data_IF_633333411303
#
_entry.id   IF_633333411303
#
_cell.length_a   1.000
_cell.length_b   1.000
_cell.length_c   1.000
_cell.angle_alpha   90.00
_cell.angle_beta   90.00
_cell.angle_gamma   90.00
#
_symmetry.space_group_name_H-M   'P 1'
#
loop_
_entity.id
_entity.type
_entity.pdbx_description
1 polymer ?
#
# COMPACT_ATOMS: atom_id res chain seq x y z
N UNK A 1 -5.48 16.20 13.63
CA UNK A 1 -6.88 17.37 13.49
C UNK A 1 -6.99 18.25 13.74
N UNK A 2 -6.71 19.11 13.40
CA UNK A 2 -7.46 20.54 14.16
C UNK A 2 -8.77 20.53 14.30
N UNK A 3 -10.07 20.28 15.02
CA UNK A 3 -11.38 19.89 14.95
C UNK A 3 -11.50 21.73 15.40
N UNK A 4 -11.49 22.46 13.79
CA UNK A 4 -12.55 23.49 14.10
C UNK A 4 -14.11 23.30 13.79
N UNK A 5 -14.68 23.72 15.30
CA UNK A 5 -16.60 23.41 14.99
C UNK A 5 -16.90 24.81 14.46
N UNK A 6 -17.91 24.98 13.11
CA UNK A 6 -18.48 25.91 12.73
C UNK A 6 -20.20 25.65 13.47
N UNK A 7 -21.53 26.45 12.66
CA UNK A 7 -22.46 26.52 12.84
C UNK A 7 -23.06 25.19 11.93
N UNK A 8 -22.53 24.74 10.70
CA UNK A 8 -23.05 24.61 9.88
C UNK A 8 -21.97 22.75 9.68
N UNK A 9 -22.80 21.88 9.45
CA UNK A 9 -22.38 20.36 9.48
C UNK A 9 -21.97 19.68 8.45
N UNK A 10 -21.07 19.68 7.82
CA UNK A 10 -20.44 19.06 6.54
C UNK A 10 -21.72 17.83 5.94
N UNK A 11 -21.82 17.19 6.83
CA UNK A 11 -23.19 16.09 6.25
C UNK A 11 -22.30 14.55 6.40
N UNK A 12 -21.04 14.30 5.82
CA UNK A 12 -20.15 13.48 5.75
C UNK A 12 -20.21 12.16 6.86
N UNK A 13 -20.59 11.27 6.62
CA UNK A 13 -21.44 9.78 6.97
C UNK A 13 -19.99 9.32 6.99
N UNK A 14 -19.55 8.37 8.28
CA UNK A 14 -18.14 7.75 8.33
C UNK A 14 -18.11 6.65 6.96
N UNK A 15 -17.36 7.07 6.72
CA UNK A 15 -16.64 6.29 5.38
C UNK A 15 -16.07 5.17 5.42
N UNK A 16 -15.31 5.04 6.62
CA UNK A 16 -14.96 3.91 6.92
C UNK A 16 -15.50 2.77 7.80
N UNK A 17 -17.07 3.01 7.83
CA UNK A 17 -17.93 1.91 8.79
C UNK A 17 -17.66 0.89 7.87
N UNK A 18 -17.77 0.61 6.74
CA UNK A 18 -17.61 -1.35 6.30
C UNK A 18 -16.21 -1.82 6.02
N UNK A 19 -15.51 -0.60 6.37
CA UNK A 19 -13.60 -1.16 6.26
C UNK A 19 -13.61 -1.58 7.68
N UNK A 20 -13.84 -0.60 8.44
CA UNK A 20 -14.03 -1.13 9.91
C UNK A 20 -14.71 -1.90 10.55
N UNK A 21 -15.47 -2.36 9.70
CA UNK A 21 -16.47 -3.41 10.03
C UNK A 21 -15.74 -5.05 9.78
N UNK A 22 -15.20 -4.90 8.38
CA UNK A 22 -14.53 -5.84 7.86
C UNK A 22 -12.96 -6.14 8.40
N UNK A 23 -12.34 -4.97 8.89
CA UNK A 23 -11.59 -5.23 9.95
C UNK A 23 -11.67 -5.85 11.24
N UNK A 24 -12.52 -5.44 12.24
CA UNK A 24 -13.22 -6.26 12.79
C UNK A 24 -13.47 -7.19 13.31
N UNK A 25 -14.06 -8.23 11.93
CA UNK A 25 -15.03 -9.21 12.00
C UNK A 25 -13.59 -10.46 11.44
N UNK A 26 -12.18 -9.73 10.78
CA UNK A 26 -11.47 -10.35 10.54
C UNK A 26 -9.93 -10.14 11.41
N UNK A 27 -10.35 -9.27 12.70
CA UNK A 27 -9.49 -9.28 13.63
C UNK A 27 -10.29 -10.31 14.90
N UNK A 28 -11.12 -10.54 14.86
CA UNK A 28 -12.07 -11.56 15.75
C UNK A 28 -11.48 -12.99 15.18
N UNK A 29 -11.45 -13.17 13.83
CA UNK A 29 -11.63 -14.26 14.15
C UNK A 29 -10.03 -14.87 13.96
N UNK A 30 -9.09 -13.81 13.72
CA UNK A 30 -7.34 -14.18 13.78
C UNK A 30 -7.41 -14.38 15.54
N UNK A 31 -7.88 -13.79 16.34
CA UNK A 31 -7.74 -13.59 17.76
C UNK A 31 -8.52 -15.00 18.12
N UNK A 32 -9.62 -15.45 17.81
CA UNK A 32 -9.79 -16.69 17.94
C UNK A 32 -9.20 -17.92 17.48
N UNK A 33 -8.46 -17.75 16.58
CA UNK A 33 -7.25 -18.57 16.04
C UNK A 33 -6.16 -18.62 16.70
N UNK A 34 -5.90 -17.40 17.28
CA UNK A 34 -4.65 -17.23 18.46
C UNK A 34 -4.95 -18.02 19.46
N UNK A 35 -5.88 -18.33 20.13
CA UNK A 35 -6.55 -18.77 21.31
C UNK A 35 -6.60 -20.25 21.64
N UNK A 36 -6.72 -20.86 20.13
CA UNK A 36 -6.75 -22.28 19.61
C UNK A 36 -5.68 -23.11 19.70
N UNK A 37 -4.17 -22.45 19.41
CA UNK A 37 -2.54 -22.68 20.12
C UNK A 37 -2.64 -22.45 21.31
N UNK A 38 -3.28 -21.55 21.90
CA UNK A 38 -2.64 -21.21 23.19
C UNK A 38 -3.55 -22.41 24.28
N UNK A 39 -4.63 -22.92 24.63
CA UNK A 39 -5.42 -23.94 24.98
C UNK A 39 -4.76 -25.18 24.55
N UNK A 40 -3.94 -25.66 23.89
CA UNK A 40 -2.73 -26.82 23.62
C UNK A 40 -1.90 -26.70 24.02
N UNK A 41 -1.02 -25.70 24.45
CA UNK A 41 -0.04 -25.59 25.38
C UNK A 41 -0.09 -26.78 26.68
N UNK A 42 -1.12 -26.32 27.48
CA UNK A 42 -1.50 -27.04 28.84
C UNK A 42 -0.85 -28.15 28.55
N UNK A 43 -1.62 -28.94 27.45
CA UNK A 43 -1.34 -30.84 27.29
C UNK A 43 0.15 -30.92 26.69
N UNK A 44 0.69 -29.73 25.57
CA UNK A 44 1.89 -30.15 24.78
C UNK A 44 3.16 -29.90 25.94
N UNK A 45 3.29 -29.33 27.38
CA UNK A 45 3.97 -28.57 28.08
C UNK A 45 4.40 -30.09 28.73
N UNK A 46 2.88 -31.09 29.05
CA UNK A 46 3.58 -32.21 29.88
C UNK A 46 4.79 -33.41 28.62
N UNK A 47 4.59 -32.93 27.46
CA UNK A 47 5.27 -34.16 26.34
C UNK A 47 6.07 -33.50 25.55
N UNK A 48 6.45 -31.87 24.86
CA UNK A 48 7.49 -31.68 24.74
C UNK A 48 7.40 -30.18 24.98
N UNK A 49 8.43 -29.40 25.88
CA UNK A 49 8.54 -28.63 26.34
C UNK A 49 8.67 -27.46 25.30
N UNK A 50 9.44 -27.55 24.29
CA UNK A 50 9.99 -26.91 23.07
C UNK A 50 8.65 -26.59 22.15
N UNK A 51 7.87 -27.61 21.67
CA UNK A 51 6.64 -27.44 20.68
C UNK A 51 6.08 -26.48 21.85
N UNK A 52 5.39 -26.96 22.90
CA UNK A 52 4.99 -26.07 23.47
C UNK A 52 5.29 -24.40 23.57
N UNK A 53 6.21 -24.28 23.75
CA UNK A 53 7.04 -22.83 23.44
C UNK A 53 6.99 -22.03 22.33
N UNK A 54 6.86 -22.98 21.14
CA UNK A 54 6.57 -22.17 19.38
C UNK A 54 4.84 -22.32 19.54
N UNK A 55 4.16 -22.99 20.43
CA UNK A 55 2.60 -22.97 19.96
C UNK A 55 2.23 -21.82 20.77
N UNK A 56 2.99 -21.34 21.91
CA UNK A 56 2.59 -20.41 22.92
C UNK A 56 2.70 -19.16 21.83
N UNK A 57 3.95 -18.93 21.57
CA UNK A 57 4.69 -17.99 20.88
C UNK A 57 3.71 -17.44 19.45
N UNK A 58 3.09 -18.73 18.82
CA UNK A 58 2.44 -18.16 17.33
C UNK A 58 1.23 -18.08 17.93
N UNK A 59 0.68 -18.95 19.16
CA UNK A 59 -0.66 -18.48 19.50
C UNK A 59 -0.88 -16.89 20.35
N UNK A 60 0.12 -16.18 20.66
CA UNK A 60 0.02 -14.50 21.43
C UNK A 60 0.29 -13.90 20.03
N UNK A 61 1.50 -14.10 19.14
CA UNK A 61 1.57 -13.09 17.75
C UNK A 61 0.04 -13.36 16.94
N UNK A 62 -0.80 -14.23 17.06
CA UNK A 62 -1.67 -14.18 16.48
C UNK A 62 -3.06 -13.54 18.23
N UNK A 63 -2.92 -13.54 18.47
CA UNK A 63 -3.86 -12.63 19.74
C UNK A 63 -3.90 -11.73 19.58
N UNK A 64 -2.08 -10.95 19.65
CA UNK A 64 -2.11 -9.91 19.61
C UNK A 64 -1.93 -9.12 18.13
N UNK A 65 -2.01 -9.55 17.55
CA UNK A 65 -2.35 -9.12 15.80
C UNK A 65 -3.75 -9.09 15.58
N UNK A 66 -4.45 -9.86 16.14
CA UNK A 66 -6.13 -10.04 16.32
C UNK A 66 -6.63 -8.85 16.86
N UNK A 67 -6.67 -8.84 17.93
CA UNK A 67 -6.56 -7.94 19.22
C UNK A 67 -6.58 -6.33 18.09
N UNK A 68 -5.39 -6.41 18.14
CA UNK A 68 -4.99 -4.86 17.51
C UNK A 68 -5.70 -4.43 16.41
N UNK A 69 -5.62 -5.86 15.23
CA UNK A 69 -7.15 -5.65 14.30
C UNK A 69 -8.46 -5.22 14.53
N UNK A 70 -8.76 -5.62 16.09
CA UNK A 70 -10.14 -6.04 15.96
C UNK A 70 -10.44 -4.18 16.59
N UNK A 71 -9.92 -3.72 17.55
CA UNK A 71 -9.71 -2.54 18.29
C UNK A 71 -9.65 -1.24 17.28
N UNK A 72 -8.32 -1.61 16.29
CA UNK A 72 -8.71 -0.62 14.81
C UNK A 72 -10.05 -0.45 14.40
N UNK A 73 -10.93 -1.84 13.93
CA UNK A 73 -11.96 -1.75 13.42
C UNK A 73 -12.93 -1.34 13.94
N UNK A 74 -13.37 -1.34 15.34
CA UNK A 74 -14.05 -0.22 16.43
C UNK A 74 -13.57 0.85 16.13
N UNK A 75 -12.64 0.98 16.43
CA UNK A 75 -12.18 2.57 16.63
C UNK A 75 -12.69 3.18 15.01
N UNK A 76 -12.66 2.70 13.92
CA UNK A 76 -12.85 3.19 12.85
C UNK A 76 -14.33 2.79 12.63
N UNK A 77 -15.08 2.39 13.24
CA UNK A 77 -16.61 2.29 13.05
C UNK A 77 -17.12 3.38 13.97
N UNK A 78 -16.77 4.24 14.76
CA UNK A 78 -16.80 4.88 15.75
C UNK A 78 -17.30 6.48 15.29
N UNK A 79 -17.40 7.28 15.91
CA UNK A 79 -18.00 8.84 15.54
C UNK A 79 -16.67 9.06 14.16
N UNK A 80 -16.34 9.90 13.32
CA UNK A 80 -16.03 10.35 12.16
C UNK A 80 -16.22 11.88 12.28
N UNK A 81 -15.11 12.58 12.72
CA UNK A 81 -15.00 13.52 13.09
C UNK A 81 -14.50 14.56 12.06
N UNK A 82 -14.54 15.40 11.52
CA UNK A 82 -14.32 16.28 10.02
C UNK A 82 -14.02 17.50 10.78
N UNK A 83 -13.19 18.35 10.30
CA UNK A 83 -13.11 19.52 10.70
C UNK A 83 -13.30 20.37 9.21
N UNK A 84 -13.28 22.09 9.30
CA UNK A 84 -13.59 22.35 8.30
C UNK A 84 -12.54 22.94 7.13
N UNK A 85 -11.27 22.05 6.92
CA UNK A 85 -10.22 22.26 5.84
C UNK A 85 -10.61 20.33 5.64
N UNK A 86 -11.53 19.96 5.76
CA UNK A 86 -11.65 18.59 4.64
C UNK A 86 -12.67 19.02 3.61
N UNK A 87 -12.22 18.80 2.68
CA UNK A 87 -11.30 17.77 2.15
C UNK A 87 -9.72 17.89 1.98
N UNK A 88 -8.58 17.56 2.15
CA UNK A 88 -7.44 17.99 1.70
C UNK A 88 -7.28 18.71 0.86
N UNK A 89 -5.93 19.79 0.86
CA UNK A 89 -6.08 20.75 -0.09
C UNK A 89 -5.47 20.11 -1.48
N UNK A 90 -5.66 20.41 -3.09
CA UNK A 90 -5.07 20.03 -4.39
C UNK A 90 -3.67 20.72 -4.10
N UNK A 91 -2.85 21.56 -3.40
CA UNK A 91 -1.77 22.23 -3.69
C UNK A 91 -1.68 22.85 -1.90
N UNK A 92 -0.52 23.18 -1.49
CA UNK A 92 -0.06 23.78 -0.34
C UNK A 92 -1.15 25.74 -0.09
N UNK A 93 -1.66 25.30 1.09
CA UNK A 93 -2.34 26.67 1.32
C UNK A 93 -2.26 27.50 1.63
N UNK A 94 -2.36 28.65 0.74
CA UNK A 94 -1.55 30.11 1.72
C UNK A 94 -2.97 31.33 2.15
N UNK A 95 -3.95 30.75 2.04
CA UNK A 95 -4.73 31.37 3.02
C UNK A 95 -4.63 31.87 4.45
N UNK A 96 -4.54 33.20 4.69
CA UNK A 96 -3.85 33.79 5.87
C UNK A 96 -4.81 33.11 6.97
N UNK A 97 -6.21 32.75 7.10
CA UNK A 97 -7.28 31.93 8.11
C UNK A 97 -6.80 30.74 8.31
N UNK A 98 -6.38 30.13 7.30
CA UNK A 98 -6.28 28.99 7.20
C UNK A 98 -4.80 28.13 7.45
N UNK A 99 -3.83 29.31 8.17
CA UNK A 99 -2.26 28.79 8.19
C UNK A 99 -1.68 27.41 9.23
N UNK A 100 -2.50 27.59 9.80
CA UNK A 100 -2.39 26.57 11.02
C UNK A 100 -2.47 24.99 10.13
N UNK A 101 -3.95 25.33 9.53
CA UNK A 101 -4.39 23.82 9.06
C UNK A 101 -3.78 23.68 7.98
N UNK A 102 -3.15 24.32 6.91
CA UNK A 102 -2.48 24.04 5.74
C UNK A 102 -1.32 23.47 5.95
N UNK A 103 -0.19 23.22 7.37
CA UNK A 103 0.52 23.50 7.73
C UNK A 103 0.63 21.59 7.99
N UNK A 104 -0.58 21.24 8.16
CA UNK A 104 -0.82 19.72 8.79
C UNK A 104 -1.71 19.41 7.53
N UNK A 105 -1.37 19.54 6.28
CA UNK A 105 -2.74 18.84 5.21
C UNK A 105 -0.95 18.62 4.40
N UNK A 106 -1.46 17.13 3.95
CA UNK A 106 -0.24 16.27 2.68
C UNK A 106 -1.06 16.58 1.51
N UNK A 107 -1.12 17.75 0.59
CA UNK A 107 -1.40 18.37 -0.74
C UNK A 107 -0.86 17.24 -1.75
N UNK A 108 -1.53 17.02 -2.90
CA UNK A 108 -1.06 15.80 -4.06
C UNK A 108 -0.18 16.69 -4.76
N UNK A 109 -0.93 18.11 -5.30
CA UNK A 109 -0.22 18.75 -6.33
C UNK A 109 1.03 20.60 -5.58
N UNK A 110 1.56 20.50 -6.12
CA UNK A 110 2.09 21.38 -6.11
C UNK A 110 1.10 23.28 -6.85
N UNK A 111 1.50 24.43 -6.63
CA UNK A 111 0.63 25.14 -7.48
C UNK A 111 1.14 25.40 -9.01
N UNK A 112 2.69 24.82 -8.87
CA UNK A 112 2.89 25.01 -10.81
C UNK A 112 2.00 23.74 -11.19
N UNK A 113 2.11 22.76 -10.57
CA UNK A 113 1.52 21.97 -11.12
C UNK A 113 0.29 22.02 -11.73
N UNK A 114 -0.65 22.85 -10.90
CA UNK A 114 -1.94 23.30 -10.99
C UNK A 114 -1.95 24.14 -12.03
N UNK A 115 -1.55 25.00 -12.27
CA UNK A 115 -1.47 25.87 -13.44
C UNK A 115 -0.52 25.15 -14.75
N UNK A 116 0.05 24.52 -14.63
CA UNK A 116 0.35 23.24 -15.58
C UNK A 116 -0.85 22.68 -16.55
N UNK A 117 -1.92 22.23 -15.34
CA UNK A 117 -2.82 21.82 -15.85
C UNK A 117 -4.17 22.18 -16.34
N UNK A 118 -4.10 23.80 -15.46
CA UNK A 118 -5.36 24.34 -16.09
C UNK A 118 -4.99 25.22 -17.19
N UNK A 119 -3.87 25.84 -17.47
CA UNK A 119 -3.01 26.62 -18.65
C UNK A 119 -2.42 26.20 -19.75
N UNK A 120 -1.46 25.00 -18.99
CA UNK A 120 -0.95 23.62 -20.27
C UNK A 120 -1.67 22.85 -20.34
N UNK A 121 -2.65 22.37 -20.25
CA UNK A 121 -3.40 21.06 -20.46
C UNK A 121 -2.54 19.86 -20.19
N UNK A 122 -2.17 20.24 -19.20
CA UNK A 122 -1.09 18.88 -18.88
C UNK A 122 -1.60 17.77 -17.73
N UNK A 123 -2.37 16.86 -17.61
CA UNK A 123 -2.69 15.80 -16.65
C UNK A 123 -1.59 15.18 -15.89
N UNK A 124 -1.19 15.88 -14.69
CA UNK A 124 0.09 15.16 -14.14
C UNK A 124 -0.88 14.51 -12.79
N UNK A 125 -1.96 13.95 -13.11
CA UNK A 125 -2.79 12.61 -12.01
C UNK A 125 -2.29 11.43 -12.87
N UNK A 126 -2.28 11.19 -14.40
CA UNK A 126 -1.95 10.09 -14.59
C UNK A 126 -0.57 9.99 -14.90
N UNK A 127 0.13 9.17 -13.90
CA UNK A 127 1.81 9.49 -14.11
C UNK A 127 2.03 7.54 -14.61
N UNK A 128 2.75 7.42 -15.53
CA UNK A 128 3.16 6.43 -16.60
C UNK A 128 3.83 5.10 -15.79
N UNK A 129 3.45 4.37 -15.82
CA UNK A 129 3.36 2.85 -15.12
C UNK A 129 5.37 2.55 -15.22
N UNK A 130 5.69 2.23 -14.33
CA UNK A 130 7.59 2.04 -14.42
C UNK A 130 7.66 0.28 -14.02
N UNK A 131 8.47 0.16 -15.17
CA UNK A 131 9.03 -1.44 -15.01
C UNK A 131 7.90 -2.31 -15.56
N UNK A 132 8.47 -3.71 -15.91
CA UNK A 132 7.51 -5.04 -16.82
C UNK A 132 6.40 -4.80 -15.87
N UNK A 133 6.47 -6.10 -14.79
CA UNK A 133 5.32 -5.77 -13.83
C UNK A 133 3.83 -4.48 -13.98
N UNK A 134 3.99 -3.61 -13.93
CA UNK A 134 3.58 -2.58 -14.09
C UNK A 134 2.87 -2.49 -15.29
N UNK A 135 3.76 -2.31 -16.28
CA UNK A 135 3.29 -2.06 -17.56
C UNK A 135 2.47 -3.21 -18.30
N UNK A 136 2.70 -4.62 -17.71
CA UNK A 136 2.11 -5.50 -18.17
C UNK A 136 0.39 -5.63 -17.69
N UNK A 137 0.27 -5.28 -15.95
CA UNK A 137 -0.84 -4.95 -15.51
C UNK A 137 -2.01 -3.73 -15.99
N UNK A 138 -0.90 -2.98 -16.70
CA UNK A 138 -2.07 -1.74 -17.24
C UNK A 138 -2.09 -2.23 -19.01
N UNK A 139 -1.54 -2.81 -19.40
CA UNK A 139 -2.03 -3.91 -20.61
C UNK A 139 -3.05 -4.73 -20.48
N UNK A 140 -3.15 -5.42 -19.32
CA UNK A 140 -4.20 -6.23 -19.27
C UNK A 140 -5.76 -5.54 -18.60
N UNK A 141 -5.53 -4.74 -17.94
CA UNK A 141 -6.74 -3.27 -17.20
C UNK A 141 -5.97 -2.20 -17.96
N UNK A 142 -6.50 -1.41 -19.38
CA UNK A 142 -6.21 -0.46 -19.75
C UNK A 142 -7.25 0.90 -18.52
N UNK A 143 -7.89 0.67 -17.98
CA UNK A 143 -8.96 0.84 -17.70
C UNK A 143 -8.62 1.66 -16.13
N UNK A 144 -7.87 0.69 -15.57
CA UNK A 144 -6.72 0.79 -14.28
C UNK A 144 -5.90 2.28 -13.69
N UNK A 145 -5.23 2.86 -14.88
CA UNK A 145 -5.67 4.49 -14.68
C UNK A 145 -6.01 5.17 -14.40
N UNK A 146 -7.66 4.82 -14.60
CA UNK A 146 -7.98 5.70 -13.83
C UNK A 146 -8.75 5.81 -12.57
N UNK A 147 -8.22 4.80 -11.90
CA UNK A 147 -8.95 4.57 -10.63
C UNK A 147 -7.65 5.43 -9.46
N UNK A 148 -8.37 5.50 -8.74
CA UNK A 148 -7.63 6.35 -7.28
C UNK A 148 -6.20 5.37 -6.98
N UNK A 149 -5.08 5.86 -7.20
CA UNK A 149 -3.66 5.78 -6.49
C UNK A 149 -3.37 4.25 -5.52
N UNK A 150 -4.55 4.29 -4.70
CA UNK A 150 -5.00 3.47 -4.02
C UNK A 150 -5.07 1.92 -4.61
N UNK A 151 -6.28 2.26 -5.22
CA UNK A 151 -6.74 0.78 -5.93
C UNK A 151 -5.73 0.22 -7.34
N UNK A 152 -5.10 0.93 -7.77
CA UNK A 152 -3.50 1.10 -8.94
C UNK A 152 -2.68 0.52 -8.17
N UNK A 153 -1.78 0.70 -6.94
CA UNK A 153 -1.33 0.17 -6.28
C UNK A 153 -1.45 -1.24 -5.68
N UNK A 154 -2.15 -1.62 -5.02
CA UNK A 154 -2.83 -2.39 -4.79
C UNK A 154 -3.38 -3.70 -5.70
N UNK A 155 -3.47 -3.29 -7.23
CA UNK A 155 -3.93 -4.47 -8.53
C UNK A 155 -2.56 -4.65 -8.77
N UNK A 156 -1.20 -3.45 -9.17
CA UNK A 156 0.25 -3.85 -9.15
C UNK A 156 0.96 -4.98 -8.11
N UNK A 157 0.62 -4.65 -6.83
CA UNK A 157 1.34 -4.98 -5.45
C UNK A 157 0.60 -6.43 -5.40
N UNK A 158 -0.51 -7.09 -5.89
CA UNK A 158 -1.63 -7.80 -6.52
C UNK A 158 -0.67 -8.83 -7.10
N UNK A 159 -0.50 -8.05 -8.17
CA UNK A 159 0.05 -8.79 -9.30
C UNK A 159 1.92 -9.55 -9.01
N UNK A 160 2.43 -8.78 -8.42
CA UNK A 160 3.81 -8.69 -7.92
C UNK A 160 4.18 -9.91 -7.02
N UNK A 161 2.58 -9.91 -6.49
CA UNK A 161 2.78 -11.32 -5.21
C UNK A 161 2.63 -12.48 -6.31
N UNK A 162 1.47 -12.15 -6.63
CA UNK A 162 0.91 -13.42 -7.74
C UNK A 162 2.62 -13.99 -9.05
N UNK A 163 3.32 -13.05 -9.01
CA UNK A 163 4.72 -13.57 -10.29
C UNK A 163 5.84 -13.77 -8.72
N UNK A 164 5.81 -13.24 -8.13
CA UNK A 164 6.95 -13.55 -6.60
C UNK A 164 6.15 -14.91 -6.17
N UNK A 165 4.91 -15.51 -6.02
CA UNK A 165 5.04 -16.86 -5.87
C UNK A 165 5.26 -17.97 -7.03
N UNK A 166 4.43 -17.67 -8.46
CA UNK A 166 5.31 -18.43 -9.37
C UNK A 166 6.83 -18.62 -9.64
N UNK A 167 7.39 -17.00 -9.51
CA UNK A 167 9.22 -17.63 -8.96
C UNK A 167 9.34 -18.22 -8.01
N UNK A 168 9.19 -18.14 -6.75
CA UNK A 168 9.23 -19.01 -5.51
C UNK A 168 8.97 -20.73 -5.57
N UNK A 169 7.96 -20.72 -6.43
CA UNK A 169 7.40 -21.90 -6.79
C UNK A 169 8.53 -22.76 -7.79
N UNK A 170 9.22 -22.01 -9.01
CA UNK A 170 10.03 -22.86 -9.80
C UNK A 170 11.64 -22.76 -9.27
N UNK A 171 11.59 -21.70 -8.51
CA UNK A 171 12.53 -21.94 -7.56
C UNK A 171 12.85 -23.01 -6.48
N UNK A 172 11.67 -23.28 -5.78
CA UNK A 172 11.32 -24.36 -4.97
C UNK A 172 11.73 -25.78 -5.84
N UNK A 173 10.93 -25.96 -7.13
CA UNK A 173 10.85 -27.14 -7.60
C UNK A 173 12.46 -27.28 -8.45
N UNK A 174 13.21 -26.75 -8.15
CA UNK A 174 14.99 -26.34 -8.75
C UNK A 174 15.44 -27.03 -7.39
N UNK A 175 15.12 -26.49 -6.51
CA UNK A 175 15.85 -27.14 -5.32
C UNK A 175 15.45 -28.63 -5.11
N UNK A 176 14.14 -28.27 -4.78
CA UNK A 176 14.02 -30.24 -5.31
C UNK A 176 14.12 -31.11 -6.30
N UNK A 177 14.24 -30.68 -7.09
CA UNK A 177 15.26 -31.61 -8.07
C UNK A 177 16.61 -31.72 -7.44
N UNK A 178 17.34 -30.91 -7.24
CA UNK A 178 18.95 -30.86 -6.96
C UNK A 178 18.83 -31.81 -5.72
N UNK A 179 17.64 -31.99 -4.62
CA UNK A 179 17.66 -32.50 -3.74
C UNK A 179 17.18 -34.00 -3.64
N UNK A 180 16.34 -34.33 -4.46
CA UNK A 180 15.61 -35.35 -5.37
C UNK A 180 17.17 -36.23 -6.05
N UNK A 181 17.39 -35.59 -6.56
CA UNK A 181 18.45 -36.62 -7.69
C UNK A 181 19.89 -36.79 -7.16
N UNK A 182 19.33 -36.46 -5.13
CA UNK A 182 20.77 -36.54 -4.73
C UNK A 182 22.26 -35.74 -5.13
N UNK A 183 22.34 -35.00 -5.84
CA UNK A 183 23.06 -33.30 -6.10
C UNK A 183 23.56 -33.04 -5.28
N UNK A 184 22.72 -32.85 -3.91
CA UNK A 184 22.87 -32.29 -2.55
C UNK A 184 23.68 -33.50 -1.85
N UNK A 185 23.60 -35.01 -1.99
CA UNK A 185 24.54 -35.42 -1.30
C UNK A 185 23.29 -36.31 -0.37
N UNK A 186 23.51 -37.49 0.62
CA UNK A 186 22.55 -37.95 1.44
C UNK A 186 21.80 -37.39 2.40
N UNK A 187 21.89 -36.29 2.54
CA UNK A 187 21.18 -35.42 3.08
C UNK A 187 20.40 -34.56 2.69
N UNK A 188 20.15 -34.99 1.62
CA UNK A 188 18.53 -34.37 0.80
C UNK A 188 17.58 -34.51 1.33
N UNK A 189 17.22 -35.50 2.04
CA UNK A 189 15.99 -35.80 2.58
C UNK A 189 15.53 -34.87 4.17
N UNK A 190 17.03 -34.28 4.90
CA UNK A 190 16.68 -33.25 5.39
C UNK A 190 16.47 -32.12 5.20
N UNK A 191 16.97 -31.43 3.53
CA UNK A 191 17.24 -30.24 3.28
C UNK A 191 15.82 -30.07 2.77
N UNK A 192 15.22 -31.02 1.91
CA UNK A 192 13.70 -30.43 1.41
C UNK A 192 12.66 -30.18 2.31
N UNK A 193 12.22 -30.73 3.59
CA UNK A 193 11.42 -29.78 4.79
C UNK A 193 11.75 -28.79 4.88
N UNK A 194 13.30 -28.45 5.38
CA UNK A 194 13.84 -26.96 5.49
C UNK A 194 13.12 -25.91 4.50
N UNK A 195 13.76 -26.11 3.30
CA UNK A 195 13.10 -25.34 2.05
C UNK A 195 11.67 -25.07 1.84
N UNK A 196 11.13 -26.63 1.91
CA UNK A 196 9.57 -26.43 2.28
C UNK A 196 9.53 -25.46 3.29
N UNK A 197 9.84 -25.41 4.38
CA UNK A 197 9.27 -24.66 5.86
C UNK A 197 9.60 -22.68 5.12
N UNK A 198 11.18 -22.99 4.53
CA UNK A 198 11.17 -21.34 3.91
C UNK A 198 9.95 -20.90 3.28
N UNK A 199 10.20 -22.05 2.14
CA UNK A 199 8.64 -21.53 0.97
C UNK A 199 7.59 -20.55 1.57
N UNK A 200 6.91 -21.84 2.67
CA UNK A 200 6.02 -21.31 3.14
C UNK A 200 5.70 -19.90 3.97
N UNK A 201 6.95 -19.88 4.55
CA UNK A 201 7.38 -18.51 5.37
C UNK A 201 7.23 -17.28 4.65
N UNK A 202 7.96 -17.63 3.62
CA UNK A 202 8.47 -16.76 2.36
C UNK A 202 6.77 -16.00 1.55
N UNK A 203 5.90 -17.07 1.52
CA UNK A 203 4.88 -16.77 0.41
C UNK A 203 3.98 -16.05 1.70
N UNK A 204 4.02 -16.32 3.08
CA UNK A 204 3.23 -16.01 3.84
C UNK A 204 3.70 -14.43 3.85
N UNK A 205 4.83 -14.03 4.07
CA UNK A 205 5.27 -12.76 4.23
C UNK A 205 5.03 -11.99 2.98
N UNK A 206 5.02 -12.28 1.66
CA UNK A 206 5.28 -11.90 0.21
C UNK A 206 3.41 -11.37 0.31
N UNK A 207 2.41 -11.87 0.49
CA UNK A 207 1.28 -11.77 0.56
C UNK A 207 0.70 -10.82 1.62
N UNK A 208 1.46 -10.81 3.11
CA UNK A 208 1.21 -10.03 3.86
C UNK A 208 1.61 -8.43 3.61
N UNK A 209 2.78 -8.34 2.97
CA UNK A 209 3.51 -7.44 2.11
C UNK A 209 2.14 -6.67 1.12
N UNK A 210 1.88 -7.79 0.23
CA UNK A 210 0.78 -7.09 -0.89
C UNK A 210 0.05 -6.72 -0.60
N UNK A 211 -0.73 -6.83 1.16
CA UNK A 211 -1.96 -6.29 1.60
C UNK A 211 -1.89 -5.07 2.07
N UNK A 212 -0.59 -4.56 2.40
CA UNK A 212 -0.55 -3.05 2.33
C UNK A 212 -1.35 -2.24 1.45
N UNK A 213 -2.18 -1.17 2.11
CA UNK A 213 -2.74 0.37 1.07
C UNK A 213 -2.18 1.18 0.91
N UNK A 214 -1.42 1.84 -0.27
CA UNK A 214 -0.82 3.00 0.01
C UNK A 214 -1.56 4.35 -0.83
N UNK A 215 -1.02 5.58 -0.35
CA UNK A 215 -2.05 6.79 -0.81
C UNK A 215 -0.89 7.32 -1.98
N UNK A 216 -0.04 7.12 -1.78
CA UNK A 216 1.06 8.11 -2.81
C UNK A 216 1.09 7.04 -4.27
N UNK A 217 1.50 7.86 -5.10
CA UNK A 217 1.38 6.80 -6.46
C UNK A 217 2.56 6.29 -6.46
N UNK A 218 2.18 4.89 -6.32
CA UNK A 218 3.27 4.03 -7.00
C UNK A 218 4.19 3.61 -8.07
N UNK A 219 5.20 4.29 -8.37
CA UNK A 219 5.48 4.72 -10.16
C UNK A 219 5.96 3.15 -9.92
N UNK A 220 6.81 2.46 -9.61
CA UNK A 220 7.68 1.02 -9.79
C UNK A 220 7.08 0.23 -8.51
N UNK A 221 6.35 -1.15 -8.31
CA UNK A 221 6.52 -1.78 -7.93
C UNK A 221 8.27 -2.53 -8.19
N UNK A 222 9.32 -2.95 -7.62
CA UNK A 222 10.24 -3.38 -7.11
C UNK A 222 9.88 -4.53 -8.10
N UNK A 223 10.45 -4.43 -9.70
CA UNK A 223 10.62 -5.71 -10.42
C UNK A 223 11.66 -6.55 -10.11
N UNK A 224 11.76 -7.72 -9.86
CA UNK A 224 12.67 -8.26 -10.16
C UNK A 224 13.17 -8.13 -11.62
N UNK A 225 14.48 -7.75 -11.83
CA UNK A 225 15.26 -7.49 -12.84
C UNK A 225 15.64 -8.87 -13.38
N UNK A 226 15.87 -8.68 -14.51
CA UNK A 226 16.27 -10.31 -15.24
C UNK A 226 17.74 -10.88 -14.01
N UNK A 227 18.45 -9.68 -13.53
CA UNK A 227 19.66 -10.06 -13.13
C UNK A 227 19.43 -10.75 -11.72
N UNK A 228 17.89 -10.29 -10.86
CA UNK A 228 17.79 -10.40 -9.67
C UNK A 228 16.97 -12.16 -9.76
N UNK A 229 16.34 -12.10 -10.81
CA UNK A 229 15.77 -13.19 -11.25
C UNK A 229 16.58 -14.52 -11.31
N UNK A 230 17.96 -14.11 -12.38
CA UNK A 230 18.69 -15.25 -12.70
C UNK A 230 19.87 -15.37 -11.24
N UNK A 231 19.99 -14.52 -10.30
CA UNK A 231 20.46 -15.03 -8.72
C UNK A 231 19.37 -15.52 -8.05
N UNK A 232 18.71 -15.42 -8.17
CA UNK A 232 17.87 -16.04 -7.14
C UNK A 232 17.47 -17.72 -7.66
N UNK A 233 17.12 -17.96 -9.61
CA UNK A 233 17.39 -19.23 -9.80
C UNK A 233 18.94 -19.99 -9.66
N UNK A 234 20.14 -19.33 -9.53
CA UNK A 234 21.60 -19.38 -9.84
C UNK A 234 21.43 -19.75 -7.91
N UNK A 235 20.98 -19.37 -7.19
CA UNK A 235 21.06 -19.92 -5.62
C UNK A 235 20.13 -20.57 -5.53
N UNK A 236 18.34 -21.02 -5.84
CA UNK A 236 18.05 -22.27 -5.79
C UNK A 236 18.84 -23.26 -6.12
N UNK A 237 19.59 -23.29 -7.09
CA UNK A 237 20.65 -24.78 -7.27
C UNK A 237 21.95 -24.99 -6.57
N UNK A 238 22.44 -23.51 -6.24
CA UNK A 238 24.08 -23.59 -5.50
C UNK A 238 23.82 -23.99 -4.05
N UNK A 239 22.37 -23.47 -3.57
CA UNK A 239 22.49 -23.33 -2.18
C UNK A 239 22.21 -24.77 -1.64
N UNK A 240 21.48 -25.67 -1.98
CA UNK A 240 20.95 -26.94 -1.57
C UNK A 240 22.22 -27.83 -1.47
N UNK A 241 23.32 -27.52 -2.83
CA UNK A 241 24.38 -28.30 -2.80
C UNK A 241 25.36 -27.83 -1.79
N UNK A 242 25.50 -26.64 -1.55
CA UNK A 242 26.74 -26.36 -0.71
C UNK A 242 25.93 -26.20 0.67
N UNK A 243 24.58 -26.11 0.97
CA UNK A 243 24.54 -26.62 2.47
C UNK A 243 24.61 -27.99 2.45
N UNK A 244 24.22 -29.18 1.44
CA UNK A 244 24.71 -30.46 1.24
C UNK A 244 25.84 -31.15 2.53
N UNK A 245 26.69 -30.06 1.25
CA UNK A 245 28.40 -30.42 1.23
C UNK A 245 28.58 -29.78 2.95
N UNK A 246 28.19 -28.97 3.63
CA UNK A 246 27.85 -27.90 4.61
C UNK A 246 27.61 -29.17 5.85
N UNK A 247 26.70 -30.05 5.34
CA UNK A 247 25.88 -30.65 6.54
C UNK A 247 26.57 -32.00 6.88
N UNK A 248 27.11 -32.22 5.75
CA UNK A 248 28.00 -33.34 5.67
C UNK A 248 29.29 -33.44 6.01
N UNK A 249 30.21 -32.13 5.81
CA UNK A 249 31.12 -32.00 6.66
C UNK A 249 31.30 -31.75 8.03
N UNK A 250 29.61 -31.50 8.37
CA UNK A 250 29.69 -31.03 10.23
C UNK A 250 29.17 -32.70 10.67
N UNK A 251 28.52 -33.35 10.08
CA UNK A 251 27.65 -34.65 10.38
C UNK A 251 29.42 -35.67 10.53
N UNK A 252 30.04 -35.43 10.43
CA UNK A 252 31.91 -36.18 10.65
C UNK A 252 31.82 -35.80 12.02
N UNK A 253 31.48 -34.87 12.48
CA UNK A 253 31.62 -34.42 14.24
C UNK A 253 30.94 -35.38 14.84
N UNK A 254 30.91 -36.25 15.84
CA UNK A 254 30.12 -37.19 16.57
C UNK A 254 29.47 -36.38 17.52
N UNK A 255 29.80 -35.02 17.92
CA UNK A 255 28.73 -34.32 18.71
C UNK A 255 27.34 -33.81 17.80
N UNK A 256 27.86 -33.46 16.62
CA UNK A 256 26.33 -33.12 15.59
C UNK A 256 25.45 -33.96 15.65
N UNK A 257 26.30 -35.33 15.02
CA UNK A 257 25.63 -36.00 14.45
C UNK A 257 24.41 -37.15 15.50
N UNK A 258 25.04 -37.10 17.29
CA UNK A 258 23.78 -37.33 17.92
C UNK A 258 22.70 -36.47 18.55
N UNK A 259 22.94 -34.90 18.00
CA UNK A 259 22.20 -33.83 17.98
C UNK A 259 21.23 -33.94 16.79
N UNK A 260 21.64 -34.10 15.93
CA UNK A 260 20.72 -34.37 14.71
C UNK A 260 20.00 -35.65 14.89
N UNK A 261 19.99 -36.88 14.89
CA UNK A 261 19.70 -37.96 15.67
C UNK A 261 18.18 -38.01 16.21
N UNK A 262 18.98 -37.20 17.45
CA UNK A 262 17.42 -36.71 18.47
C UNK A 262 16.51 -35.69 18.06
N UNK A 263 17.47 -34.88 16.93
CA UNK A 263 15.82 -34.14 16.33
C UNK A 263 15.29 -35.01 15.38
N UNK A 264 16.05 -35.90 14.29
CA UNK A 264 14.99 -36.94 13.98
C UNK A 264 14.18 -37.62 14.40
N UNK A 265 14.22 -38.02 15.71
CA UNK A 265 13.37 -38.87 16.62
C UNK A 265 12.22 -38.17 16.93
N UNK A 266 12.46 -36.70 16.75
CA UNK A 266 11.51 -35.98 17.66
C UNK A 266 10.61 -35.38 16.69
N UNK A 267 9.23 -35.19 17.26
CA UNK A 267 7.77 -35.66 16.54
C UNK A 267 8.06 -34.13 15.15
N UNK A 268 8.55 -33.23 15.72
CA UNK A 268 9.00 -31.78 14.76
C UNK A 268 8.89 -32.96 13.82
N UNK A 269 9.43 -33.76 12.99
CA UNK A 269 9.96 -34.43 11.50
C UNK A 269 7.86 -34.06 11.03
N UNK A 270 7.18 -34.44 12.03
CA UNK A 270 5.50 -34.30 11.54
C UNK A 270 4.98 -33.01 10.46
N UNK A 271 5.95 -32.06 10.77
CA UNK A 271 5.71 -30.74 10.23
C UNK A 271 5.20 -30.89 8.36
N UNK A 272 4.26 -31.88 7.94
CA UNK A 272 3.76 -32.12 7.27
C UNK A 272 3.52 -30.61 6.16
N UNK A 273 4.59 -30.37 5.45
CA UNK A 273 4.81 -28.72 5.00
C UNK A 273 3.45 -28.99 3.43
N UNK A 274 2.78 -30.24 2.88
CA UNK A 274 2.46 -30.03 1.82
C UNK A 274 1.10 -29.70 2.08
N UNK A 275 0.56 -29.93 3.33
CA UNK A 275 -1.27 -29.65 3.27
C UNK A 275 -0.72 -27.64 4.18
N UNK A 276 -0.12 -27.40 4.11
CA UNK A 276 0.21 -25.97 4.60
C UNK A 276 0.78 -25.22 3.29
N UNK A 277 1.72 -25.67 2.25
CA UNK A 277 1.89 -25.27 1.18
C UNK A 277 0.11 -25.53 -0.09
N UNK A 278 -0.11 -26.35 0.36
CA UNK A 278 -1.86 -26.16 -0.54
C UNK A 278 -2.84 -25.27 0.00
N UNK A 279 -3.02 -25.09 1.47
CA UNK A 279 -3.78 -24.22 2.13
C UNK A 279 -2.74 -22.67 1.64
N UNK A 280 -1.94 -22.33 1.92
CA UNK A 280 -1.96 -20.83 1.91
C UNK A 280 -1.81 -20.70 0.24
N UNK A 281 -1.76 -21.78 -0.93
CA UNK A 281 -2.09 -21.34 -2.23
C UNK A 281 -3.29 -21.34 -2.69
N UNK A 282 -4.21 -21.77 -1.74
CA UNK A 282 -5.24 -21.73 -2.05
C UNK A 282 -5.84 -20.63 -1.21
N UNK A 283 -5.73 -20.00 -0.14
CA UNK A 283 -5.42 -18.63 0.46
C UNK A 283 -5.35 -17.27 -0.70
N UNK A 284 -4.24 -17.35 -1.20
CA UNK A 284 -3.72 -17.08 -2.58
C UNK A 284 -4.45 -16.71 -3.69
N UNK A 285 -5.34 -17.52 -4.23
CA UNK A 285 -5.90 -17.93 -5.47
C UNK A 285 -7.56 -17.05 -4.97
N UNK A 286 -8.15 -17.29 -3.74
CA UNK A 286 -9.11 -17.05 -3.46
C UNK A 286 -9.03 -15.67 -2.84
N UNK A 287 -7.78 -15.19 -2.22
CA UNK A 287 -7.83 -13.62 -2.56
C UNK A 287 -7.47 -13.15 -3.71
N UNK A 288 -6.96 -13.54 -4.38
CA UNK A 288 -6.90 -12.97 -5.84
C UNK A 288 -8.19 -12.87 -6.89
N UNK A 289 -9.04 -14.20 -6.93
CA UNK A 289 -10.09 -13.91 -7.76
C UNK A 289 -10.92 -12.85 -7.35
N UNK A 290 -11.13 -12.60 -5.63
CA UNK A 290 -11.85 -11.64 -4.79
C UNK A 290 -11.21 -9.98 -5.20
N UNK A 291 -9.81 -10.10 -5.42
CA UNK A 291 -9.62 -8.61 -5.67
C UNK A 291 -9.33 -8.65 -7.37
N UNK A 292 -9.34 -9.17 -7.88
CA UNK A 292 -9.58 -9.14 -9.56
C UNK A 292 -11.09 -8.93 -9.85
N UNK A 293 -12.23 -9.25 -9.17
CA UNK A 293 -13.49 -9.14 -9.78
C UNK A 293 -13.69 -7.95 -9.08
N UNK A 294 -13.26 -7.21 -7.84
CA UNK A 294 -13.63 -5.92 -7.23
C UNK A 294 -13.36 -5.08 -8.13
N UNK A 295 -11.74 -4.96 -8.57
CA UNK A 295 -10.82 -4.47 -9.57
C UNK A 295 -12.09 -4.27 -11.25
N UNK A 296 -12.39 -5.34 -11.50
CA UNK A 296 -12.97 -5.69 -12.32
C UNK A 296 -14.52 -4.32 -12.57
N UNK A 297 -15.48 -4.88 -11.23
CA UNK A 297 -16.69 -4.11 -10.77
C UNK A 297 -16.31 -2.02 -11.15
N UNK A 298 -15.61 -2.14 -10.50
CA UNK A 298 -14.66 -0.52 -9.84
C UNK A 298 -14.26 -0.28 -11.57
N UNK A 299 -13.51 -0.91 -12.13
CA UNK A 299 -13.34 -0.20 -13.68
C UNK A 299 -14.35 -0.25 -14.59
N UNK A 300 -15.05 -1.14 -14.39
CA UNK A 300 -16.40 -0.85 -15.29
C UNK A 300 -17.30 0.64 -15.27
N UNK A 301 -17.36 0.92 -13.60
CA UNK A 301 -17.77 2.46 -13.90
C UNK A 301 -17.46 3.82 -14.00
N UNK A 302 -15.59 3.12 -14.87
CA UNK A 302 -15.05 4.12 -14.94
C UNK A 302 -15.53 4.66 -16.11
N UNK A 303 -16.15 5.91 -16.36
CA UNK A 303 -16.20 7.09 -17.86
C UNK A 303 -15.17 7.91 -17.65
N UNK A 304 -13.98 7.72 -18.52
CA UNK A 304 -13.07 8.42 -18.78
C UNK A 304 -13.77 10.36 -19.75
N UNK A 305 -14.25 10.97 -18.73
CA UNK A 305 -14.00 12.42 -19.90
C UNK A 305 -13.09 13.02 -20.10
N UNK A 306 -12.99 13.21 -21.48
CA UNK A 306 -11.42 14.05 -21.87
C UNK A 306 -11.71 15.19 -22.23
N UNK A 307 -13.32 16.07 -21.95
CA UNK A 307 -13.72 17.42 -21.74
C UNK A 307 -12.54 18.00 -20.76
N UNK A 308 -11.97 19.49 -21.95
CA UNK A 308 -11.45 20.25 -20.96
C UNK A 308 -12.16 21.27 -20.47
N UNK A 309 -12.01 21.14 -18.89
CA UNK A 309 -13.33 22.07 -18.05
C UNK A 309 -12.35 23.18 -18.07
N UNK A 310 -12.02 24.05 -19.31
CA UNK A 310 -11.31 25.60 -19.30
C UNK A 310 -12.60 26.52 -20.12
N UNK A 311 -12.26 27.71 -18.85
CA UNK A 311 -13.44 29.04 -19.31
C UNK A 311 -12.03 29.51 -19.52
N UNK A 312 -11.61 30.05 -20.80
CA UNK A 312 -11.21 31.30 -20.84
C UNK A 312 -11.98 32.54 -21.71
N UNK A 313 -12.00 33.38 -20.36
CA UNK A 313 -12.62 34.93 -20.87
C UNK A 313 -11.46 35.63 -20.70
N UNK A 314 -11.36 36.96 -21.79
CA UNK A 314 -10.57 38.07 -21.77
C UNK A 314 -11.84 39.13 -21.34
N UNK A 315 -11.50 39.94 -20.55
CA UNK A 315 -12.20 41.28 -20.14
C UNK A 315 -11.24 42.57 -20.13
N UNK A 316 -11.87 43.60 -20.97
CA UNK A 316 -10.89 44.86 -20.35
C UNK A 316 -11.60 45.79 -19.47
N UNK A 317 -11.46 46.10 -18.97
CA UNK A 317 -11.82 47.40 -18.19
C UNK A 317 -10.88 48.31 -17.71
N UNK A 318 -11.36 49.71 -17.77
CA UNK A 318 -10.85 51.11 -17.36
C UNK A 318 -10.69 51.28 -15.94
N UNK A 319 -10.05 50.56 -14.74
CA UNK A 319 -9.90 50.48 -13.71
C UNK A 319 -8.41 50.18 -13.05
N UNK A 320 -8.06 51.02 -11.97
CA UNK A 320 -6.46 50.99 -11.40
C UNK A 320 -6.35 49.41 -11.12
N UNK A 321 -5.50 48.72 -11.60
CA UNK A 321 -5.18 47.14 -11.49
C UNK A 321 -5.70 46.98 -10.01
N UNK A 322 -4.78 47.74 -9.07
CA UNK A 322 -5.11 47.53 -7.26
C UNK A 322 -6.23 47.40 -6.99
N UNK A 323 -7.42 47.80 -7.48
CA UNK A 323 -8.67 47.95 -7.04
C UNK A 323 -9.62 46.54 -7.19
N UNK A 324 -8.97 46.32 -8.90
CA UNK A 324 -9.98 45.04 -9.27
C UNK A 324 -9.12 43.83 -8.40
N UNK A 325 -7.87 43.67 -7.93
CA UNK A 325 -7.78 42.97 -6.95
C UNK A 325 -8.12 42.29 -5.45
N UNK A 326 -8.46 43.71 -4.74
CA UNK A 326 -9.32 44.59 -3.35
C UNK A 326 -10.39 43.69 -3.70
N UNK A 327 -11.03 44.16 -4.65
CA UNK A 327 -12.74 43.97 -4.92
C UNK A 327 -12.82 42.27 -5.29
N UNK A 328 -11.78 41.68 -6.30
CA UNK A 328 -11.83 39.96 -6.32
C UNK A 328 -11.59 39.39 -4.69
N UNK A 329 -10.91 39.95 -4.10
CA UNK A 329 -10.64 39.13 -3.04
C UNK A 329 -11.39 39.31 -1.72
N UNK A 330 -11.98 40.76 -1.37
CA UNK A 330 -12.39 41.00 -0.68
C UNK A 330 -13.97 40.94 -0.74
N UNK A 331 -14.54 41.15 -2.03
CA UNK A 331 -15.98 41.03 -2.55
C UNK A 331 -16.48 39.70 -2.73
N UNK A 332 -15.92 39.33 -3.93
CA UNK A 332 -16.05 38.43 -5.29
C UNK A 332 -15.41 37.35 -4.61
N UNK A 333 -14.85 36.83 -3.82
CA UNK A 333 -14.14 35.59 -3.47
C UNK A 333 -14.97 35.30 -2.01
N UNK A 334 -15.16 36.44 -1.16
CA UNK A 334 -16.15 36.41 0.13
C UNK A 334 -17.55 35.70 -0.31
N UNK A 335 -17.86 36.31 -1.08
CA UNK A 335 -19.51 35.77 -1.64
C UNK A 335 -19.65 34.33 -2.04
N UNK A 336 -18.65 33.90 -2.98
CA UNK A 336 -17.99 32.46 -3.45
C UNK A 336 -18.19 31.80 -2.01
N UNK A 337 -17.98 32.13 -0.84
CA UNK A 337 -17.82 30.43 0.17
C UNK A 337 -18.70 29.91 0.86
N UNK A 338 -18.43 28.56 0.74
CA UNK A 338 -19.68 27.86 0.32
C UNK A 338 -19.17 27.37 1.65
N UNK A 339 -20.63 27.05 2.58
CA UNK A 339 -21.10 27.13 4.31
C UNK A 339 -20.04 27.64 5.24
N UNK A 340 -19.80 28.86 4.65
CA UNK A 340 -18.87 30.23 5.03
C UNK A 340 -17.49 29.47 5.72
N UNK A 341 -16.80 28.35 4.44
CA UNK A 341 -15.79 27.71 4.75
C UNK A 341 -14.92 29.30 3.85
N UNK A 342 -13.53 29.56 4.51
CA UNK A 342 -12.80 30.13 3.35
C UNK A 342 -12.48 29.37 2.33
N UNK A 343 -11.67 30.21 0.87
CA UNK A 343 -11.27 29.52 -0.01
C UNK A 343 -9.92 29.19 -0.25
N UNK A 344 -9.54 28.10 -0.71
CA UNK A 344 -8.07 27.58 -0.39
C UNK A 344 -7.27 28.66 -1.45
N UNK A 345 -6.48 28.83 -1.18
CA UNK A 345 -5.47 29.84 -1.98
C UNK A 345 -4.24 29.07 -2.29
N UNK A 346 -3.78 29.03 -3.46
CA UNK A 346 -2.99 28.21 -4.07
C UNK A 346 -1.68 29.10 -4.83
N UNK A 347 -1.94 29.74 -4.72
CA UNK A 347 -0.53 31.32 -5.39
C UNK A 347 -1.21 32.46 -4.62
N UNK A 348 -0.29 32.93 -3.75
CA UNK A 348 -0.97 34.38 -3.16
C UNK A 348 -0.83 35.40 -3.72
N UNK A 349 -2.28 36.76 -4.25
CA UNK A 349 -1.92 37.34 -4.86
C UNK A 349 -0.54 38.24 -4.44
N UNK A 350 0.15 38.55 -5.29
CA UNK A 350 1.47 39.22 -5.15
C UNK A 350 1.34 40.44 -6.33
N UNK A 351 0.90 41.44 -6.62
CA UNK A 351 0.53 42.68 -7.33
C UNK A 351 2.08 42.87 -7.62
N UNK A 352 2.43 43.57 -8.57
CA UNK A 352 3.99 43.70 -9.09
C UNK A 352 3.17 45.23 -9.84
N UNK A 353 3.51 46.36 -9.47
CA UNK A 353 3.22 47.43 -10.34
C UNK A 353 4.58 48.17 -10.72
N UNK A 354 5.47 47.64 -11.67
CA UNK A 354 6.81 48.52 -12.11
C UNK A 354 6.09 49.63 -12.93
N UNK A 355 5.88 51.18 -12.31
CA UNK A 355 5.77 52.15 -13.04
C UNK A 355 6.90 52.97 -13.59
N UNK A 356 7.05 53.32 -14.52
CA UNK A 356 7.30 53.89 -15.25
C UNK A 356 7.35 55.47 -15.82
N UNK A 357 8.30 56.33 -15.92
CA UNK A 357 8.08 57.88 -15.97
C UNK A 357 6.98 58.07 -16.87
N UNK A 358 5.74 58.92 -16.80
CA UNK A 358 4.58 59.29 -17.45
C UNK A 358 3.88 58.00 -17.51
N UNK A 359 2.64 57.76 -16.89
CA UNK A 359 1.74 57.12 -16.79
C UNK A 359 1.93 55.26 -17.66
N UNK A 360 2.94 55.44 -17.78
CA UNK A 360 3.46 53.59 -18.50
C UNK A 360 4.06 52.61 -17.37
N UNK A 361 3.40 51.76 -17.57
CA UNK A 361 4.26 51.11 -15.71
C UNK A 361 3.26 49.26 -16.97
N UNK A 362 4.07 48.59 -16.37
CA UNK A 362 4.02 47.30 -16.23
C UNK A 362 3.32 46.33 -15.04
N UNK A 363 1.95 45.86 -15.14
CA UNK A 363 1.11 45.32 -14.05
C UNK A 363 1.28 43.73 -14.12
N UNK A 364 1.75 43.18 -13.38
CA UNK A 364 1.78 41.72 -12.79
C UNK A 364 1.27 41.48 -12.22
N UNK A 365 0.47 39.96 -11.74
CA UNK A 365 -0.05 39.87 -10.85
C UNK A 365 -0.99 38.51 -10.83
N UNK A 366 -1.15 37.26 -10.64
CA UNK A 366 -1.08 35.92 -10.33
C UNK A 366 -1.59 35.67 -8.88
N UNK A 367 -2.83 34.89 -9.93
CA UNK A 367 -3.59 34.38 -8.35
C UNK A 367 -4.08 33.29 -8.29
N UNK A 368 -4.36 31.77 -7.96
CA UNK A 368 -4.94 30.52 -8.11
C UNK A 368 -5.95 30.70 -6.70
N UNK A 369 -6.74 30.37 -6.81
CA UNK A 369 -7.88 29.86 -5.30
C UNK A 369 -8.74 28.72 -6.04
N UNK A 370 -9.24 27.73 -4.79
CA UNK A 370 -10.68 26.58 -5.45
C UNK A 370 -11.87 27.39 -3.77
N UNK A 371 -12.73 27.60 -5.06
CA UNK A 371 -13.88 27.55 -4.42
C UNK A 371 -15.15 27.02 -4.40
#
# INVERSE_FOLDING_TARGET
MAYDYGSESLGIRNPFKAEGLLRAVRGLLVSLLGIYPLLQVVSLVQQDKTLAWIYAAVGFLLLAGGLKALGSGIAQMMRFFVGRSVPTSLAPNFSKSERETAKLEQPHYKSIDLEEMLMGRKNKTFVEPEGFISRMVHTLVPKLIFLPYPLRNLAQRFAGALIATAVALVAYALTAFVCLTGLAGETGDILLPFFSFVLVVYLILSWRSASTVYRKAEKSIETQGNLKLAKIMAFAILAPVLLGLAINFLLQQREVQNAISDLQTSELQSFAVMPQLLLVLLFTAMSGVFIFLLLKQRTAKVQAQTKVSEYRANWQENIHPRELFVNIDNIVMANRRYMEIPNRVYRELTPNLNEQSESKGDFNGEVMIET
#
